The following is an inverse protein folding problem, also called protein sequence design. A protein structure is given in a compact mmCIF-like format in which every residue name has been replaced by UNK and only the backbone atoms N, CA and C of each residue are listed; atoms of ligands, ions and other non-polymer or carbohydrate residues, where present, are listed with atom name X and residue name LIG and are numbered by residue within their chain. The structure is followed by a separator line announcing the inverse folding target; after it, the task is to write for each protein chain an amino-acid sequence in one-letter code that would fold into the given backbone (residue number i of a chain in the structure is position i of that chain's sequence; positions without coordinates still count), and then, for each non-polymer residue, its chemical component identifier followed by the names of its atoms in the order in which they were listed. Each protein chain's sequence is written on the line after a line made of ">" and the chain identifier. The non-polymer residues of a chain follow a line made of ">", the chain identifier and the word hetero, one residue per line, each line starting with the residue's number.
data_IF_135103384281
#
_entry.id   IF_135103384281
#
_cell.length_a   1.000
_cell.length_b   1.000
_cell.length_c   1.000
_cell.angle_alpha   90.00
_cell.angle_beta   90.00
_cell.angle_gamma   90.00
#
_symmetry.space_group_name_H-M   'P 1'
#
loop_
_entity.id
_entity.type
_entity.pdbx_description
1 polymer ?
#
# COMPACT_ATOMS: atom_id res chain seq x y z
N UNK A 1 3.66 8.01 -19.25
CA UNK A 1 3.42 7.90 -18.10
C UNK A 1 3.10 7.54 -17.07
N UNK A 2 3.55 6.28 -16.17
CA UNK A 2 3.07 5.11 -16.37
C UNK A 2 1.92 5.52 -14.92
N UNK A 3 0.81 4.98 -14.82
CA UNK A 3 -0.34 5.49 -14.43
C UNK A 3 -0.55 4.97 -12.63
N UNK A 4 -0.03 5.44 -11.87
CA UNK A 4 0.53 5.39 -10.73
C UNK A 4 -0.27 5.27 -9.77
N UNK A 5 -2.12 5.21 -10.07
CA UNK A 5 -3.02 4.92 -9.51
C UNK A 5 -3.47 3.79 -9.40
N UNK A 6 -4.26 3.36 -8.42
CA UNK A 6 -4.90 2.21 -8.17
C UNK A 6 -5.67 2.47 -9.25
N UNK A 7 -6.21 1.38 -10.73
CA UNK A 7 -7.55 1.59 -11.26
C UNK A 7 -7.97 0.12 -11.75
N UNK A 8 -9.22 0.10 -12.14
CA UNK A 8 -10.30 -1.01 -12.10
C UNK A 8 -9.32 -2.30 -12.87
N UNK A 9 -9.65 -3.33 -13.11
CA UNK A 9 -9.46 -4.24 -13.95
C UNK A 9 -9.38 -3.73 -15.12
N UNK A 10 -10.77 -3.58 -15.75
CA UNK A 10 -10.90 -3.26 -16.88
C UNK A 10 -10.34 -1.84 -17.88
N UNK A 11 -10.14 -0.90 -16.80
CA UNK A 11 -9.06 0.24 -17.04
C UNK A 11 -7.45 -0.58 -16.97
N UNK A 12 -7.11 -1.36 -16.17
CA UNK A 12 -5.77 -1.52 -16.54
C UNK A 12 -5.46 -3.27 -17.56
N UNK A 13 -6.72 -3.65 -18.36
CA UNK A 13 -6.76 -4.65 -19.34
C UNK A 13 -6.87 -4.05 -20.48
N UNK A 14 -7.54 -2.59 -20.38
CA UNK A 14 -7.57 -1.64 -21.62
C UNK A 14 -6.30 -0.85 -21.66
N UNK A 15 -5.44 -0.51 -21.08
CA UNK A 15 -4.24 0.19 -21.40
C UNK A 15 -3.31 -1.13 -20.75
N UNK A 16 -3.01 -1.92 -21.31
CA UNK A 16 -2.06 -3.20 -20.79
C UNK A 16 -0.62 -3.15 -21.53
N UNK A 17 -0.77 -2.40 -22.69
CA UNK A 17 0.06 -2.05 -23.44
C UNK A 17 1.18 -1.05 -23.04
N UNK A 18 0.09 0.42 -22.58
CA UNK A 18 1.08 0.89 -22.04
C UNK A 18 1.57 0.77 -20.37
N UNK A 19 1.08 0.26 -19.77
CA UNK A 19 1.35 -0.24 -18.52
C UNK A 19 2.34 -1.31 -18.31
N UNK A 20 2.60 -2.33 -19.26
CA UNK A 20 3.61 -3.92 -19.67
C UNK A 20 4.05 -3.50 -21.12
N UNK A 21 4.89 -2.54 -21.35
CA UNK A 21 5.47 -2.07 -22.71
C UNK A 21 6.03 -3.77 -22.93
N UNK A 22 6.37 -3.90 -23.90
CA UNK A 22 7.34 -4.64 -25.07
C UNK A 22 7.19 -6.13 -24.22
N UNK A 23 6.32 -6.76 -23.61
CA UNK A 23 6.45 -8.30 -23.33
C UNK A 23 5.05 -8.90 -24.08
N UNK A 24 5.24 -10.53 -24.24
CA UNK A 24 4.59 -11.22 -25.36
C UNK A 24 3.45 -11.56 -24.69
N UNK A 25 2.10 -11.87 -25.32
CA UNK A 25 1.17 -12.26 -24.87
C UNK A 25 0.29 -13.00 -23.56
N UNK A 26 1.89 -13.71 -23.16
CA UNK A 26 1.49 -14.94 -22.42
C UNK A 26 2.11 -13.65 -20.87
N UNK A 27 3.49 -13.50 -20.68
CA UNK A 27 3.06 -12.32 -19.53
C UNK A 27 2.42 -11.44 -19.41
N UNK A 28 1.50 -10.68 -20.46
CA UNK A 28 0.02 -10.06 -20.59
C UNK A 28 -0.94 -10.75 -19.62
N UNK A 29 -0.90 -12.05 -19.74
CA UNK A 29 -1.88 -12.64 -19.15
C UNK A 29 -1.63 -13.09 -17.76
N UNK A 30 -0.18 -13.02 -17.62
CA UNK A 30 0.51 -13.32 -16.07
C UNK A 30 -0.17 -11.90 -15.40
N UNK A 31 0.42 -11.29 -16.20
CA UNK A 31 0.31 -9.48 -15.23
C UNK A 31 -1.30 -9.38 -14.75
N UNK A 32 -2.35 -9.80 -16.36
CA UNK A 32 -3.76 -9.14 -16.05
C UNK A 32 -3.86 -10.39 -14.69
N UNK A 33 -3.60 -11.52 -14.67
CA UNK A 33 -4.09 -12.36 -13.72
C UNK A 33 -3.44 -11.99 -12.02
N UNK A 34 -2.56 -11.74 -11.74
CA UNK A 34 -2.13 -11.17 -11.07
C UNK A 34 -2.27 -9.42 -10.50
N UNK A 35 -2.70 -8.84 -10.84
CA UNK A 35 -3.29 -7.86 -11.07
C UNK A 35 -5.39 -8.40 -10.58
N UNK A 36 -5.42 -8.85 -11.39
CA UNK A 36 -7.02 -9.76 -10.68
C UNK A 36 -6.68 -9.88 -9.49
N UNK A 37 -5.69 -10.40 -9.12
CA UNK A 37 -5.78 -11.48 -7.79
C UNK A 37 -5.35 -10.61 -6.69
N UNK A 38 -4.54 -9.53 -7.13
CA UNK A 38 -4.01 -8.27 -5.98
C UNK A 38 -5.18 -7.43 -5.51
N UNK A 39 -6.38 -6.66 -6.65
CA UNK A 39 -7.46 -6.48 -6.90
C UNK A 39 -8.32 -7.09 -5.72
N UNK A 40 -8.21 -8.24 -5.24
CA UNK A 40 -9.20 -9.27 -4.60
C UNK A 40 -8.47 -9.78 -3.12
N UNK A 41 -7.43 -8.78 -2.92
CA UNK A 41 -6.75 -9.01 -1.69
C UNK A 41 -7.65 -7.94 -0.64
N UNK A 42 -7.78 -7.92 0.73
CA UNK A 42 -8.18 -7.43 1.60
C UNK A 42 -7.42 -6.19 2.07
N UNK A 43 -8.15 -5.07 2.13
CA UNK A 43 -7.41 -3.79 2.63
C UNK A 43 -6.87 -4.05 4.02
N UNK A 44 -5.67 -3.60 4.39
CA UNK A 44 -5.03 -3.21 5.52
C UNK A 44 -4.31 -2.29 6.37
N UNK A 45 -3.88 -2.04 6.99
CA UNK A 45 -3.46 -1.07 7.67
C UNK A 45 -1.47 -1.14 7.18
N UNK A 46 -1.18 -2.45 6.80
CA UNK A 46 0.04 -2.88 6.03
C UNK A 46 0.07 -2.41 4.84
N UNK A 47 -0.76 -1.95 3.76
CA UNK A 47 -1.11 -1.73 2.56
C UNK A 47 -0.73 0.27 2.68
N UNK A 48 -0.29 0.63 3.87
CA UNK A 48 -0.18 2.03 4.08
C UNK A 48 1.05 2.32 4.92
N UNK A 49 1.03 1.39 5.80
CA UNK A 49 2.24 2.12 6.95
C UNK A 49 2.96 0.37 7.33
N UNK A 50 4.48 0.52 7.70
CA UNK A 50 4.79 -0.54 8.26
C UNK A 50 4.42 -1.46 9.00
N UNK A 51 3.98 -2.29 9.61
CA UNK A 51 3.25 -3.18 10.43
C UNK A 51 3.67 -4.29 11.29
N UNK A 52 3.82 -4.58 11.97
CA UNK A 52 4.34 -6.21 12.61
C UNK A 52 2.88 -7.32 12.03
N UNK A 53 3.43 -8.34 12.73
CA UNK A 53 2.63 -9.71 12.53
C UNK A 53 1.27 -9.62 13.11
N UNK A 54 1.19 -8.66 14.10
CA UNK A 54 0.13 -8.48 14.83
C UNK A 54 -1.15 -7.26 14.36
N UNK A 55 -0.04 -6.55 13.21
CA UNK A 55 -1.03 -5.40 12.72
C UNK A 55 -0.97 -4.25 13.14
N UNK A 56 0.13 -4.06 14.45
CA UNK A 56 0.82 -3.03 14.93
C UNK A 56 1.31 -2.41 14.15
N UNK A 57 1.32 -0.47 13.92
CA UNK A 57 2.32 0.33 13.20
C UNK A 57 3.35 -0.27 13.70
N UNK A 58 4.51 -0.22 13.50
CA UNK A 58 6.05 0.02 13.35
C UNK A 58 6.81 1.26 13.52
N UNK A 59 7.44 1.49 14.51
CA UNK A 59 8.32 3.09 14.28
C UNK A 59 9.41 2.97 13.21
N UNK A 60 9.94 3.62 12.64
CA UNK A 60 10.51 3.95 11.89
C UNK A 60 11.80 3.37 13.08
N UNK A 61 12.78 2.61 12.78
CA UNK A 61 14.16 2.87 13.69
C UNK A 61 15.12 3.91 14.29
N UNK A 62 15.87 3.51 14.57
CA UNK A 62 17.21 4.81 14.91
C UNK A 62 17.94 4.47 14.22
N UNK A 63 18.40 5.87 13.47
CA UNK A 63 19.45 5.41 12.33
C UNK A 63 19.11 4.80 11.13
N UNK A 64 17.75 3.97 11.02
CA UNK A 64 17.37 3.21 9.51
C UNK A 64 18.42 3.87 8.32
N UNK A 65 18.33 5.26 7.87
CA UNK A 65 18.92 5.33 6.95
C UNK A 65 20.49 5.01 6.64
N UNK A 66 20.91 4.98 8.14
CA UNK A 66 22.66 4.76 7.61
C UNK A 66 22.63 3.47 7.95
N UNK A 67 21.99 2.70 8.30
CA UNK A 67 21.87 1.42 8.63
C UNK A 67 21.53 0.89 7.57
N UNK A 68 20.57 1.30 6.48
CA UNK A 68 20.03 0.94 4.97
C UNK A 68 21.31 0.94 3.73
N UNK A 69 22.42 2.24 4.27
CA UNK A 69 23.35 2.47 3.63
C UNK A 69 24.16 1.53 3.66
N UNK A 70 24.91 1.12 4.40
CA UNK A 70 26.01 0.64 5.30
C UNK A 70 25.45 -1.50 4.75
N UNK A 71 24.13 -1.59 4.85
CA UNK A 71 23.73 -2.75 4.84
C UNK A 71 23.49 -3.22 2.99
N UNK A 72 23.51 -2.04 2.03
CA UNK A 72 23.01 -2.14 0.86
C UNK A 72 25.47 -2.41 0.01
N UNK A 73 25.49 -1.60 1.24
CA UNK A 73 27.58 -1.48 0.93
C UNK A 73 28.81 -2.51 1.21
N UNK A 74 27.57 -3.61 2.47
CA UNK A 74 29.02 -3.80 3.11
C UNK A 74 28.08 -5.35 3.28
N UNK A 75 26.84 -5.68 3.04
CA UNK A 75 26.68 -6.88 3.40
C UNK A 75 26.01 -7.67 5.08
N UNK A 76 26.50 -6.33 5.91
CA UNK A 76 27.04 -6.93 7.23
C UNK A 76 25.38 -7.04 7.81
N UNK A 77 24.88 -8.03 8.58
CA UNK A 77 23.21 -8.32 9.09
C UNK A 77 23.68 -8.65 10.61
N UNK A 78 24.96 -8.11 11.23
CA UNK A 78 24.38 -9.26 12.74
C UNK A 78 23.99 -7.74 13.61
N UNK A 79 22.83 -8.19 13.62
CA UNK A 79 22.29 -7.41 15.61
C UNK A 79 21.14 -6.38 15.38
N UNK A 80 20.53 -6.47 14.16
CA UNK A 80 19.50 -5.20 14.22
C UNK A 80 18.09 -5.60 13.65
N UNK A 81 17.64 -6.48 14.63
CA UNK A 81 16.24 -7.16 13.57
C UNK A 81 15.11 -6.27 14.28
N UNK A 82 14.98 -5.20 14.94
CA UNK A 82 14.15 -4.28 14.31
C UNK A 82 14.18 -3.69 13.08
N UNK A 83 15.52 -3.22 12.73
CA UNK A 83 15.72 -2.58 11.30
C UNK A 83 15.26 -3.68 10.12
N UNK A 84 15.69 -5.15 10.32
CA UNK A 84 14.95 -6.16 9.43
C UNK A 84 13.65 -6.14 9.70
N UNK A 85 13.02 -5.83 10.09
CA UNK A 85 11.83 -5.88 10.61
C UNK A 85 10.67 -5.04 10.16
N UNK A 86 11.23 -3.87 9.94
CA UNK A 86 10.94 -2.72 9.27
C UNK A 86 11.10 -2.79 7.95
N UNK A 87 12.73 -3.06 7.35
CA UNK A 87 12.44 -3.27 6.09
C UNK A 87 11.42 -4.60 5.49
N UNK A 88 11.27 -5.44 6.10
CA UNK A 88 9.99 -6.22 5.53
C UNK A 88 9.12 -5.76 5.67
N UNK A 89 8.41 -5.17 6.62
CA UNK A 89 7.37 -4.38 6.80
C UNK A 89 6.95 -3.12 5.27
N UNK A 90 8.06 -2.32 5.24
CA UNK A 90 8.30 -1.32 4.60
C UNK A 90 8.10 -1.94 3.27
N UNK A 91 8.14 -2.96 2.63
CA UNK A 91 8.22 -4.15 1.69
C UNK A 91 6.42 -3.95 1.15
N UNK A 92 6.01 -4.23 2.26
CA UNK A 92 4.46 -4.77 2.18
C UNK A 92 3.45 -3.01 1.75
N UNK A 93 4.09 -2.06 1.92
CA UNK A 93 3.45 -0.56 2.11
C UNK A 93 3.57 -0.46 0.34
N UNK A 94 2.05 -0.45 -0.21
CA UNK A 94 1.31 0.06 -1.37
C UNK A 94 1.14 1.39 -2.16
N UNK A 95 0.92 2.13 -1.20
CA UNK A 95 0.27 3.38 -0.84
C UNK A 95 0.92 4.55 -0.48
N UNK A 96 0.90 5.86 -1.33
CA UNK A 96 1.94 6.76 -0.57
C UNK A 96 0.72 8.22 -0.19
N UNK A 97 1.34 8.98 0.29
CA UNK A 97 0.70 10.22 1.00
C UNK A 97 -0.48 9.73 2.22
N UNK A 98 -0.78 8.55 2.89
CA UNK A 98 -0.97 8.65 4.10
C UNK A 98 -0.51 8.87 5.15
N UNK A 99 -1.37 9.33 6.18
CA UNK A 99 -0.66 9.59 7.57
C UNK A 99 -1.72 9.34 8.80
N UNK A 100 -1.37 8.68 9.62
CA UNK A 100 -2.04 8.62 10.87
C UNK A 100 -2.31 9.83 11.38
N UNK A 101 -3.49 10.11 11.67
CA UNK A 101 -4.09 11.26 13.09
C UNK A 101 -4.91 10.62 13.84
N UNK A 102 -5.54 11.48 14.98
CA UNK A 102 -6.44 11.34 15.89
C UNK A 102 -7.64 12.50 15.22
N UNK A 103 -8.90 11.24 15.09
CA UNK A 103 -9.66 11.61 14.97
C UNK A 103 -10.54 11.94 16.22
N UNK A 104 -10.89 13.31 16.55
CA UNK A 104 -11.83 13.79 18.18
C UNK A 104 -13.04 14.36 17.36
N UNK A 105 -14.24 13.42 18.10
CA UNK A 105 -15.74 13.92 17.76
C UNK A 105 -15.89 14.24 19.47
N UNK A 106 -16.49 15.44 19.52
CA UNK A 106 -17.14 16.29 21.10
C UNK A 106 -17.74 14.88 21.73
N UNK A 107 -17.15 14.50 22.77
CA UNK A 107 -18.06 13.31 23.78
C UNK A 107 -17.83 12.05 23.40
N UNK A 108 -17.08 11.64 22.16
CA UNK A 108 -15.95 10.35 22.19
C UNK A 108 -14.75 10.50 22.66
N UNK A 109 -14.36 9.44 22.63
CA UNK A 109 -12.84 8.98 23.19
C UNK A 109 -11.72 9.34 21.91
N UNK A 110 -10.60 9.76 21.83
CA UNK A 110 -10.09 9.91 20.72
C UNK A 110 -9.40 8.56 20.04
N UNK A 111 -10.05 8.43 18.47
CA UNK A 111 -9.90 7.40 17.60
C UNK A 111 -8.73 7.54 16.78
N UNK A 112 -7.76 6.41 16.33
CA UNK A 112 -6.55 6.72 15.69
C UNK A 112 -7.29 6.39 14.22
N UNK A 113 -7.19 7.00 12.97
CA UNK A 113 -7.25 7.11 12.25
C UNK A 113 -6.70 7.70 10.72
N UNK A 114 -7.04 7.00 10.04
CA UNK A 114 -6.13 6.89 8.32
C UNK A 114 -6.60 7.91 7.51
N UNK A 115 -5.54 9.39 7.19
CA UNK A 115 -5.63 10.61 6.83
C UNK A 115 -4.92 10.21 5.52
N UNK A 116 -5.77 10.94 4.32
CA UNK A 116 -4.70 11.24 2.90
C UNK A 116 -4.30 12.74 3.27
N UNK A 117 -3.17 13.07 2.67
CA UNK A 117 -2.48 14.55 2.85
C UNK A 117 -3.58 15.39 1.74
N UNK A 118 -4.08 15.59 0.57
CA UNK A 118 -5.20 15.98 -0.04
C UNK A 118 -6.38 16.37 0.63
N UNK A 119 -7.25 15.63 2.04
CA UNK A 119 -8.23 15.62 2.35
C UNK A 119 -8.08 16.08 3.54
N UNK A 120 -9.49 16.91 3.99
CA UNK A 120 -9.64 17.39 5.32
C UNK A 120 -10.31 16.38 6.09
N UNK A 121 -10.54 14.99 5.79
CA UNK A 121 -11.21 14.11 6.77
C UNK A 121 -10.47 12.93 6.49
N UNK A 122 -10.53 12.65 7.19
CA UNK A 122 -10.08 10.75 7.66
C UNK A 122 -10.89 10.12 6.47
N UNK A 123 -10.09 8.63 6.40
CA UNK A 123 -10.37 7.83 5.22
C UNK A 123 -11.26 6.48 5.75
N UNK A 124 -10.56 6.46 6.79
CA UNK A 124 -10.50 5.10 7.67
C UNK A 124 -10.27 5.37 9.22
N UNK A 125 -11.12 3.89 9.93
CA UNK A 125 -10.56 4.08 11.39
C UNK A 125 -9.69 3.14 11.33
N UNK A 126 -8.37 2.97 12.46
CA UNK A 126 -7.31 2.19 12.68
C UNK A 126 -8.25 1.33 14.10
N UNK A 127 -8.95 0.26 13.84
CA UNK A 127 -9.57 -0.50 15.23
C UNK A 127 -8.57 -1.39 14.46
N UNK A 128 -9.22 -2.37 15.91
CA UNK A 128 -8.46 -4.29 14.83
C UNK A 128 -8.92 -4.80 14.36
N UNK A 129 -10.02 -4.78 13.64
CA UNK A 129 -11.14 -4.88 12.44
C UNK A 129 -10.76 -4.13 11.65
N UNK A 130 -10.22 -2.81 11.54
CA UNK A 130 -9.50 -1.90 10.27
C UNK A 130 -10.68 -1.76 9.47
N UNK A 131 -11.82 -0.53 9.85
CA UNK A 131 -12.84 -0.46 9.58
C UNK A 131 -12.71 0.89 8.55
N UNK A 132 -13.43 0.62 7.28
CA UNK A 132 -12.81 1.20 6.08
C UNK A 132 -13.81 2.50 5.61
N UNK A 133 -14.29 3.36 5.70
CA UNK A 133 -15.31 4.03 5.59
C UNK A 133 -16.14 3.50 6.24
N UNK A 134 -17.99 4.31 5.93
CA UNK A 134 -19.21 3.69 6.40
C UNK A 134 -19.61 2.93 5.07
N UNK A 135 -18.68 2.05 4.46
CA UNK A 135 -19.05 1.16 3.05
C UNK A 135 -18.08 0.04 3.64
N UNK A 136 -18.95 -1.18 3.23
CA UNK A 136 -18.52 -2.30 3.62
C UNK A 136 -17.12 -2.68 2.96
N UNK A 137 -16.20 -1.91 2.32
CA UNK A 137 -15.08 -2.13 1.12
C UNK A 137 -14.13 -3.13 2.22
N UNK A 138 -13.98 -4.47 1.70
CA UNK A 138 -13.17 -5.42 2.07
C UNK A 138 -11.85 -5.68 1.16
N UNK A 139 -11.85 -5.07 0.18
CA UNK A 139 -11.28 -5.56 -1.20
C UNK A 139 -10.56 -4.16 -2.19
N UNK A 140 -9.68 -4.03 -2.06
CA UNK A 140 -9.11 -3.34 -3.03
C UNK A 140 -9.78 -2.85 -4.42
N UNK A 141 -10.13 -4.06 -4.82
CA UNK A 141 -11.65 -4.04 -5.88
C UNK A 141 -12.57 -2.97 -5.07
N UNK A 142 -13.13 -2.66 -4.48
CA UNK A 142 -14.38 -2.27 -3.73
C UNK A 142 -14.08 -1.09 -3.43
N UNK A 143 -12.61 -0.41 -3.43
CA UNK A 143 -12.24 0.85 -3.54
C UNK A 143 -12.23 1.46 -4.63
N UNK A 144 -11.99 0.87 -5.90
CA UNK A 144 -11.98 1.05 -7.46
C UNK A 144 -13.32 1.42 -7.91
N UNK A 145 -14.14 0.41 -7.40
CA UNK A 145 -15.58 0.33 -7.98
C UNK A 145 -16.31 1.71 -7.21
N UNK A 146 -16.41 1.14 -5.91
CA UNK A 146 -17.49 2.08 -4.72
C UNK A 146 -17.12 3.12 -4.09
N UNK A 147 -15.30 3.29 -3.85
CA UNK A 147 -15.26 4.62 -3.81
C UNK A 147 -15.17 5.95 -4.45
N UNK A 148 -16.03 7.05 -4.16
CA UNK A 148 -15.81 8.10 -4.94
C UNK A 148 -14.44 8.90 -4.38
N UNK A 149 -13.58 8.30 -4.00
CA UNK A 149 -12.62 8.59 -4.16
C UNK A 149 -11.05 7.83 -4.64
N UNK A 150 -11.80 7.02 -4.95
CA UNK A 150 -10.26 6.02 -5.98
C UNK A 150 -9.19 6.69 -6.31
N UNK A 151 -9.14 8.27 -6.53
CA UNK A 151 -8.04 8.65 -7.02
C UNK A 151 -7.27 9.02 -6.33
N UNK A 152 -7.19 8.85 -4.73
CA UNK A 152 -6.19 9.22 -3.88
C UNK A 152 -5.53 8.11 -3.54
N UNK A 153 -5.62 6.66 -4.16
CA UNK A 153 -5.00 5.62 -4.06
C UNK A 153 -3.41 5.18 -4.89
N UNK A 154 -2.51 6.28 -4.66
CA UNK A 154 -1.30 6.66 -5.03
C UNK A 154 -0.43 5.19 -4.87
N UNK A 155 0.21 4.49 -6.25
CA UNK A 155 1.00 3.71 -5.43
C UNK A 155 3.08 4.10 -5.09
N UNK A 156 2.82 3.32 -4.25
CA UNK A 156 4.40 3.66 -4.31
C UNK A 156 5.41 3.24 -5.49
N UNK A 157 6.80 3.75 -5.76
CA UNK A 157 7.95 3.79 -6.72
C UNK A 157 7.76 2.30 -6.82
N UNK A 158 7.88 1.71 -5.44
CA UNK A 158 8.12 -0.02 -5.02
C UNK A 158 7.33 -0.85 -5.15
N UNK A 159 5.99 -0.36 -4.96
CA UNK A 159 4.47 -0.85 -5.46
C UNK A 159 4.46 -1.22 -6.57
N UNK A 160 4.63 -0.10 -7.23
CA UNK A 160 4.61 -0.03 -9.34
C UNK A 160 5.67 -1.45 -9.70
N UNK A 161 6.81 -1.67 -9.46
CA UNK A 161 8.02 -2.30 -9.75
C UNK A 161 7.12 -3.80 -9.11
N UNK A 162 6.64 -4.13 -8.14
CA UNK A 162 6.12 -5.48 -7.86
C UNK A 162 5.31 -5.82 -8.70
N UNK A 163 4.09 -5.20 -8.82
CA UNK A 163 2.87 -5.28 -9.22
C UNK A 163 2.53 -4.70 -10.36
N UNK A 164 2.95 -4.08 -11.38
CA UNK A 164 2.82 -3.67 -12.39
C UNK A 164 4.08 -4.24 -13.63
N UNK A 165 5.17 -4.33 -12.86
CA UNK A 165 6.90 -4.32 -13.59
C UNK A 165 7.31 -5.77 -13.83
N UNK A 166 7.53 -6.21 -12.34
CA UNK A 166 8.26 -7.79 -12.06
C UNK A 166 6.67 -8.53 -12.41
N UNK A 167 6.31 -8.97 -13.16
CA UNK A 167 5.35 -10.20 -13.81
C UNK A 167 6.10 -11.10 -14.08
N UNK A 168 7.65 -11.43 -13.81
CA UNK A 168 8.82 -12.31 -14.48
C UNK A 168 9.00 -13.57 -13.23
#
# INVERSE_FOLDING_TARGET
>A
MQNKKLITLMDFVLNIDEIVPEVNNFKKLVAIENYAKFLKERINLGMFFPCDKHGNLLKKPNNYELWKALHEEEGSTIGFIEHEEYLEASSKVIFEDFFVGSDTWPGRESQIALYHKSRKWSVAQITPEFIWDRTNEFTLEDITIHSPYRDIYTFTPAAINKFLLNTI
#
